data_IF_521661608226
#
_entry.id   IF_521661608226
#
_cell.length_a   1.000
_cell.length_b   1.000
_cell.length_c   1.000
_cell.angle_alpha   90.00
_cell.angle_beta   90.00
_cell.angle_gamma   90.00
#
_symmetry.space_group_name_H-M   'P 1'
#
loop_
_entity.id
_entity.type
_entity.pdbx_description
1 polymer ?
#
# COMPACT_ATOMS: atom_id res chain seq x y z
N UNK A 1 16.81 -21.37 -25.02
CA UNK A 1 15.47 -21.54 -24.27
C UNK A 1 16.04 -22.01 -22.91
N UNK A 2 16.02 -21.43 -21.59
CA UNK A 2 16.11 -21.80 -20.64
C UNK A 2 14.92 -21.40 -19.61
N UNK A 3 14.72 -22.93 -18.30
CA UNK A 3 13.39 -22.81 -17.90
C UNK A 3 14.56 -22.74 -16.59
N UNK A 4 13.80 -21.90 -15.93
CA UNK A 4 14.16 -21.65 -14.25
C UNK A 4 13.13 -22.07 -13.36
N UNK A 5 12.43 -22.45 -12.47
CA UNK A 5 11.79 -23.15 -11.69
C UNK A 5 11.90 -22.91 -9.96
N UNK A 6 11.38 -21.49 -9.28
CA UNK A 6 11.88 -21.20 -7.83
C UNK A 6 11.35 -22.56 -6.91
N UNK A 7 12.06 -22.51 -6.03
CA UNK A 7 12.01 -23.56 -4.69
C UNK A 7 11.01 -23.44 -4.09
N UNK A 8 10.68 -24.21 -3.33
CA UNK A 8 8.97 -24.22 -2.34
C UNK A 8 9.71 -23.20 -1.77
N UNK A 9 8.61 -22.04 -1.21
CA UNK A 9 8.68 -21.05 -0.77
C UNK A 9 8.62 -21.52 0.97
N UNK A 10 9.43 -20.92 1.66
CA UNK A 10 9.61 -20.90 3.47
C UNK A 10 8.13 -20.90 3.97
N UNK A 11 8.19 -21.49 5.11
CA UNK A 11 6.99 -21.42 5.79
C UNK A 11 6.52 -19.88 5.97
N UNK A 12 5.10 -19.95 5.72
CA UNK A 12 4.54 -18.22 6.08
C UNK A 12 4.85 -17.58 4.84
N UNK A 13 5.64 -17.82 3.68
CA UNK A 13 5.70 -17.25 2.82
C UNK A 13 5.55 -17.93 1.32
N UNK A 14 5.01 -16.64 -0.02
CA UNK A 14 4.93 -17.22 -1.00
C UNK A 14 5.96 -16.52 -1.91
N UNK A 15 6.24 -17.72 -3.24
CA UNK A 15 6.81 -16.66 -3.93
C UNK A 15 6.49 -14.91 -4.37
N UNK A 16 6.44 -14.39 -4.77
CA UNK A 16 6.24 -12.96 -5.49
C UNK A 16 6.63 -13.02 -6.66
N UNK A 17 8.09 -12.94 -7.10
CA UNK A 17 8.41 -12.97 -8.39
C UNK A 17 10.12 -12.89 -8.86
N UNK A 18 10.82 -13.05 -10.18
CA UNK A 18 11.94 -13.41 -9.85
C UNK A 18 13.11 -12.08 -10.15
N UNK A 19 13.95 -12.44 -9.28
CA UNK A 19 14.65 -10.62 -10.22
C UNK A 19 15.66 -11.11 -10.98
N UNK A 20 16.27 -10.48 -11.69
CA UNK A 20 16.78 -11.10 -13.16
C UNK A 20 18.11 -9.59 -13.47
N UNK A 21 18.99 -9.96 -13.02
CA UNK A 21 20.36 -8.97 -13.24
C UNK A 21 20.01 -8.24 -14.63
N UNK A 22 19.63 -8.97 -15.90
CA UNK A 22 19.81 -8.44 -17.43
C UNK A 22 18.41 -7.18 -17.19
N UNK A 23 18.50 -6.07 -17.82
CA UNK A 23 17.70 -5.38 -17.74
C UNK A 23 16.24 -5.54 -19.54
N UNK A 24 17.00 -5.95 -20.02
CA UNK A 24 16.33 -6.13 -21.23
C UNK A 24 15.53 -7.43 -21.56
N UNK A 25 15.96 -8.72 -20.31
CA UNK A 25 14.74 -10.14 -19.42
C UNK A 25 13.98 -8.71 -18.90
N UNK A 26 14.61 -8.12 -17.56
CA UNK A 26 13.26 -7.70 -16.82
C UNK A 26 12.23 -6.72 -17.49
N UNK A 27 12.45 -5.78 -18.98
CA UNK A 27 10.82 -5.68 -19.54
C UNK A 27 10.52 -6.22 -20.13
N UNK A 28 11.10 -7.71 -20.54
CA UNK A 28 10.13 -8.54 -21.47
C UNK A 28 9.00 -8.96 -21.23
N UNK A 29 8.04 -8.31 -21.56
CA UNK A 29 6.60 -8.80 -21.80
C UNK A 29 6.59 -10.75 -21.88
N UNK A 30 7.34 -11.12 -22.39
CA UNK A 30 7.12 -12.60 -23.10
C UNK A 30 7.73 -13.44 -21.67
N UNK A 31 8.30 -12.67 -20.87
CA UNK A 31 8.97 -13.25 -19.33
C UNK A 31 8.31 -13.05 -18.50
N UNK A 32 7.94 -14.44 -17.75
CA UNK A 32 6.62 -14.72 -16.79
C UNK A 32 7.32 -14.23 -15.60
N UNK A 33 7.84 -13.05 -14.99
CA UNK A 33 8.47 -12.54 -13.91
C UNK A 33 7.81 -13.15 -12.60
N UNK A 34 6.29 -13.17 -12.51
CA UNK A 34 5.63 -13.14 -11.30
C UNK A 34 5.18 -15.23 -11.18
N UNK A 35 5.51 -15.72 -12.20
CA UNK A 35 5.32 -17.30 -12.31
C UNK A 35 6.55 -17.57 -11.49
N UNK A 36 6.02 -19.01 -10.67
CA UNK A 36 7.20 -19.92 -9.99
C UNK A 36 8.48 -20.15 -10.86
N UNK A 37 7.39 -20.72 -12.12
CA UNK A 37 8.47 -21.06 -13.84
C UNK A 37 8.89 -19.96 -14.68
N UNK A 38 9.61 -19.43 -15.01
CA UNK A 38 9.77 -18.91 -16.11
C UNK A 38 11.09 -19.58 -16.58
N UNK A 39 10.24 -18.92 -18.44
CA UNK A 39 11.22 -19.58 -19.04
C UNK A 39 11.73 -18.27 -20.46
N UNK A 40 12.82 -18.11 -20.96
CA UNK A 40 13.69 -17.05 -21.47
C UNK A 40 14.82 -17.57 -22.58
N UNK A 41 15.17 -16.89 -22.99
CA UNK A 41 16.11 -16.99 -23.94
C UNK A 41 17.39 -16.55 -23.69
N UNK A 42 18.46 -17.45 -22.99
CA UNK A 42 19.99 -17.12 -22.35
C UNK A 42 20.45 -16.17 -23.28
N UNK A 43 20.62 -14.84 -22.62
CA UNK A 43 21.03 -13.60 -23.35
C UNK A 43 22.71 -14.17 -23.64
N UNK A 44 23.55 -13.48 -24.41
CA UNK A 44 25.04 -13.54 -24.50
C UNK A 44 26.05 -13.19 -23.21
N UNK A 45 25.56 -12.25 -22.44
CA UNK A 45 26.17 -12.09 -21.17
C UNK A 45 25.66 -13.16 -20.00
N UNK A 46 26.52 -12.95 -19.23
CA UNK A 46 25.79 -13.60 -17.69
C UNK A 46 24.85 -12.94 -17.21
N UNK A 47 24.23 -13.86 -16.66
CA UNK A 47 22.39 -13.57 -15.87
C UNK A 47 22.39 -14.42 -14.59
N UNK A 48 22.29 -13.50 -13.82
CA UNK A 48 21.55 -14.01 -12.50
C UNK A 48 20.49 -13.55 -12.36
N UNK A 49 19.44 -14.73 -11.99
CA UNK A 49 18.29 -15.06 -11.70
C UNK A 49 18.15 -15.38 -10.29
N UNK A 50 17.33 -14.45 -9.31
CA UNK A 50 16.76 -14.59 -8.13
C UNK A 50 15.65 -15.15 -7.60
N UNK A 51 15.02 -15.73 -7.33
CA UNK A 51 13.69 -15.87 -6.71
C UNK A 51 13.51 -15.09 -5.24
N UNK A 52 12.48 -14.24 -5.24
CA UNK A 52 11.91 -13.20 -4.25
C UNK A 52 10.89 -14.12 -3.41
N UNK A 53 10.64 -13.71 -2.52
CA UNK A 53 9.37 -14.56 -1.98
C UNK A 53 8.77 -13.36 -0.41
N UNK A 54 7.52 -13.39 -0.27
CA UNK A 54 7.51 -12.20 0.55
C UNK A 54 6.33 -13.20 1.46
N UNK A 55 5.91 -12.23 2.35
CA UNK A 55 5.11 -13.03 3.53
C UNK A 55 3.50 -13.22 2.88
N UNK A 56 3.09 -14.51 2.92
CA UNK A 56 1.75 -14.74 2.92
C UNK A 56 0.31 -13.55 3.25
N UNK A 57 0.89 -12.59 4.30
CA UNK A 57 -0.35 -11.53 4.61
C UNK A 57 0.07 -10.28 3.47
N UNK A 58 1.27 -10.34 2.99
CA UNK A 58 1.80 -8.91 1.89
C UNK A 58 1.04 -9.64 0.67
N UNK A 59 1.67 -11.01 0.45
CA UNK A 59 0.84 -11.18 -0.87
C UNK A 59 -0.58 -11.39 -0.92
N UNK A 60 -1.74 -11.50 0.46
CA UNK A 60 -3.32 -10.95 0.18
C UNK A 60 -3.32 -9.98 -0.28
N UNK A 61 -2.57 -9.11 0.58
CA UNK A 61 -3.15 -7.25 0.59
C UNK A 61 -2.67 -6.91 -1.01
N UNK A 62 -1.30 -7.42 -1.38
CA UNK A 62 -0.95 -6.87 -2.64
C UNK A 62 -2.29 -7.72 -3.73
N UNK A 63 -2.55 -8.92 -3.51
CA UNK A 63 -3.92 -9.07 -4.42
C UNK A 63 -4.76 -8.16 -4.24
N UNK A 64 -5.18 -7.62 -3.26
CA UNK A 64 -6.33 -7.14 -2.98
C UNK A 64 -6.22 -5.51 -3.32
N UNK A 65 -5.07 -5.12 -3.51
CA UNK A 65 -4.58 -3.88 -4.24
C UNK A 65 -4.15 -4.06 -5.82
N UNK A 66 -3.95 -4.67 -6.38
CA UNK A 66 -3.72 -5.22 -7.30
C UNK A 66 -4.67 -5.14 -8.51
N UNK A 67 -6.28 -5.76 -7.94
CA UNK A 67 -7.15 -6.41 -8.89
C UNK A 67 -8.12 -4.86 -9.97
N UNK A 68 -7.83 -3.54 -8.71
CA UNK A 68 -8.64 -2.68 -8.33
C UNK A 68 -8.04 -1.54 -9.01
N UNK A 69 -6.77 -1.88 -9.38
CA UNK A 69 -6.17 -0.09 -10.01
C UNK A 69 -5.46 -0.88 -11.39
N UNK A 70 -5.77 -1.37 -11.80
CA UNK A 70 -4.80 -1.30 -12.83
C UNK A 70 -5.88 -1.18 -14.36
N UNK A 71 -6.60 -0.93 -14.16
CA UNK A 71 -7.84 -0.51 -15.37
C UNK A 71 -8.21 0.78 -15.82
N UNK A 72 -7.34 2.12 -15.30
CA UNK A 72 -7.56 3.09 -15.51
C UNK A 72 -6.19 3.97 -16.25
N UNK A 73 -5.25 3.61 -16.02
CA UNK A 73 -3.57 4.09 -16.55
C UNK A 73 -3.53 3.58 -18.14
N UNK A 74 -3.35 4.37 -19.03
CA UNK A 74 -3.01 3.98 -20.31
C UNK A 74 -1.68 3.22 -20.66
N UNK A 75 -1.87 2.56 -21.52
CA UNK A 75 -0.42 2.20 -22.28
C UNK A 75 0.84 1.43 -21.32
N UNK A 76 1.02 1.05 -19.98
CA UNK A 76 1.95 0.72 -19.58
C UNK A 76 1.28 -0.64 -19.03
N UNK A 77 1.90 -1.86 -19.41
CA UNK A 77 1.62 -3.21 -18.78
C UNK A 77 1.37 -3.53 -17.44
N UNK A 78 0.08 -3.97 -17.32
CA UNK A 78 0.36 -4.15 -15.67
C UNK A 78 1.39 -5.04 -14.21
N UNK A 79 2.20 -5.46 -15.27
CA UNK A 79 3.25 -6.43 -14.89
C UNK A 79 4.63 -5.41 -14.83
N UNK A 80 4.59 -4.06 -15.43
CA UNK A 80 5.81 -3.24 -15.09
C UNK A 80 5.33 -2.28 -14.13
N UNK A 81 3.63 -2.08 -13.80
CA UNK A 81 3.41 -1.27 -12.85
C UNK A 81 3.24 -2.05 -11.59
N UNK A 82 2.94 -3.46 -11.23
CA UNK A 82 2.90 -4.20 -9.80
C UNK A 82 4.15 -4.50 -9.55
N UNK A 83 5.81 -4.58 -10.96
CA UNK A 83 6.92 -4.58 -10.43
C UNK A 83 7.76 -2.93 -9.71
N UNK A 84 7.44 -2.14 -10.47
CA UNK A 84 7.36 -0.79 -9.95
C UNK A 84 7.06 -0.17 -8.86
N UNK A 85 5.83 -0.67 -8.41
CA UNK A 85 4.97 -0.45 -7.48
C UNK A 85 5.79 -1.13 -6.17
N UNK A 86 6.50 -2.62 -6.06
CA UNK A 86 7.18 -3.20 -5.29
C UNK A 86 8.67 -3.18 -5.15
N UNK A 87 9.07 -2.23 -6.23
CA UNK A 87 10.19 -2.03 -5.92
C UNK A 87 10.56 -0.32 -5.82
N UNK A 88 9.57 0.38 -6.44
CA UNK A 88 9.45 2.34 -5.54
C UNK A 88 8.62 2.29 -4.94
N UNK A 89 8.14 1.04 -4.40
CA UNK A 89 7.36 1.11 -3.52
C UNK A 89 5.20 1.73 -3.21
N UNK A 90 5.24 1.26 -2.21
CA UNK A 90 3.78 1.42 -1.91
C UNK A 90 3.45 2.90 -2.03
N UNK A 91 4.87 3.62 -1.91
CA UNK A 91 4.83 5.18 -1.74
C UNK A 91 4.56 6.12 -2.82
N UNK A 92 4.85 5.39 -4.06
CA UNK A 92 5.11 5.95 -5.62
C UNK A 92 3.56 5.86 -5.86
N UNK A 93 2.54 4.38 -5.33
CA UNK A 93 1.29 4.30 -5.24
C UNK A 93 0.73 5.20 -4.71
N UNK A 94 0.84 5.16 -3.11
CA UNK A 94 0.05 6.02 -2.71
C UNK A 94 0.20 7.42 -3.04
N UNK A 95 1.28 7.93 -3.39
CA UNK A 95 1.61 9.16 -3.72
C UNK A 95 1.04 9.86 -5.19
N UNK A 96 0.45 8.92 -6.24
CA UNK A 96 -0.47 8.81 -7.24
C UNK A 96 -1.42 8.65 -7.30
N UNK A 97 -2.22 8.06 -5.66
CA UNK A 97 -3.47 8.08 -5.48
C UNK A 97 -4.19 9.06 -4.56
N UNK A 98 -2.81 9.80 -3.95
CA UNK A 98 -3.36 11.40 -2.84
C UNK A 98 -3.57 12.35 -4.16
N UNK A 99 -4.25 13.72 -4.03
CA UNK A 99 -4.71 14.76 -4.46
C UNK A 99 -3.32 15.07 -4.44
N UNK A 100 -3.23 15.71 -5.89
CA UNK A 100 -2.06 16.80 -6.37
C UNK A 100 -1.05 17.55 -5.45
N UNK A 101 -0.01 17.37 -5.03
CA UNK A 101 0.31 18.30 -4.32
C UNK A 101 0.50 17.85 -2.27
N UNK A 102 -0.52 17.14 -2.35
CA UNK A 102 -0.51 16.39 -1.03
C UNK A 102 0.48 15.69 -0.44
N UNK A 103 1.39 15.88 0.55
CA UNK A 103 1.97 15.20 1.82
C UNK A 103 1.92 13.89 1.73
N UNK A 104 2.45 13.23 1.86
CA UNK A 104 2.73 11.56 2.21
C UNK A 104 2.60 11.69 3.58
N UNK A 105 1.71 10.81 4.67
CA UNK A 105 1.56 10.82 5.90
C UNK A 105 2.40 10.01 6.53
N UNK A 106 3.02 10.15 7.56
CA UNK A 106 4.20 9.61 8.11
C UNK A 106 3.91 8.89 9.72
N UNK A 107 2.54 9.71 10.05
CA UNK A 107 2.25 9.00 11.01
C UNK A 107 0.79 9.30 11.26
N UNK A 108 0.24 8.62 12.22
CA UNK A 108 -1.47 8.27 12.21
C UNK A 108 -1.84 9.77 12.18
N UNK A 109 -1.49 10.54 13.21
CA UNK A 109 -2.53 12.19 13.02
C UNK A 109 -2.57 12.65 11.30
N UNK A 110 -1.31 12.44 10.88
CA UNK A 110 -1.34 12.78 9.37
C UNK A 110 -2.24 12.02 8.69
N UNK A 111 -1.97 11.02 8.86
CA UNK A 111 -3.45 10.44 8.15
C UNK A 111 -4.58 10.95 8.39
N UNK A 112 -4.76 10.85 9.66
CA UNK A 112 -6.20 11.46 10.10
C UNK A 112 -6.70 12.44 9.75
N UNK A 113 -6.00 13.82 9.34
CA UNK A 113 -6.32 14.72 9.00
C UNK A 113 -6.04 15.16 7.32
N UNK A 114 -5.24 14.27 6.43
CA UNK A 114 -5.19 13.43 5.29
C UNK A 114 -7.09 13.08 5.09
N UNK A 115 -7.27 12.50 5.58
CA UNK A 115 -8.64 12.32 4.98
C UNK A 115 -10.15 12.80 5.66
N UNK A 116 -9.75 13.41 6.75
CA UNK A 116 -10.93 13.89 6.86
C UNK A 116 -11.01 15.51 5.77
N UNK A 117 -10.07 16.33 5.98
CA UNK A 117 -9.91 17.63 5.27
C UNK A 117 -10.06 16.96 3.76
N UNK A 118 -9.90 16.03 2.65
CA UNK A 118 -10.20 15.14 1.83
C UNK A 118 -11.80 14.93 2.19
N UNK A 119 -12.22 14.34 2.81
CA UNK A 119 -14.06 14.24 3.42
C UNK A 119 -14.73 15.93 3.05
N UNK A 120 -13.91 17.05 3.62
CA UNK A 120 -14.83 17.93 3.82
C UNK A 120 -14.76 18.42 5.24
N UNK A 121 -14.22 18.34 6.00
CA UNK A 121 -13.83 18.35 7.46
C UNK A 121 -15.22 18.42 8.33
N UNK A 122 -16.35 16.90 8.01
CA UNK A 122 -16.77 16.79 8.61
C UNK A 122 -17.02 16.86 10.18
N UNK A 123 -18.12 17.23 10.74
CA UNK A 123 -17.88 16.86 12.36
C UNK A 123 -18.29 15.67 12.56
N UNK A 124 -17.21 14.86 13.68
CA UNK A 124 -17.68 13.65 14.32
C UNK A 124 -18.72 13.96 15.01
N UNK A 125 -19.56 12.61 15.10
CA UNK A 125 -20.80 12.56 16.05
C UNK A 125 -20.38 12.49 16.80
N UNK A 126 -19.56 11.68 17.71
CA UNK A 126 -19.21 11.65 19.36
C UNK A 126 -17.98 12.46 19.10
N UNK A 127 -18.28 13.63 20.04
CA UNK A 127 -16.80 14.24 21.19
C UNK A 127 -16.12 13.38 21.85
N UNK A 128 -15.55 12.53 21.68
CA UNK A 128 -14.46 11.80 22.24
C UNK A 128 -12.96 13.02 21.84
N UNK A 129 -12.49 12.85 23.31
CA UNK A 129 -11.03 13.46 23.33
C UNK A 129 -10.04 12.70 23.71
N UNK A 130 -8.79 12.32 22.49
CA UNK A 130 -8.20 11.65 22.89
C UNK A 130 -6.79 12.64 23.66
N UNK A 131 -6.46 11.56 24.59
CA UNK A 131 -5.57 12.33 26.15
C UNK A 131 -3.96 12.67 25.40
N UNK A 132 -3.71 12.09 24.30
CA UNK A 132 -2.55 12.08 23.38
C UNK A 132 -2.30 12.69 22.43
N UNK A 133 -3.38 13.82 22.25
CA UNK A 133 -3.66 14.92 21.25
C UNK A 133 -3.84 16.01 22.36
N UNK A 134 -3.40 17.12 21.70
CA UNK A 134 -3.28 18.49 22.46
C UNK A 134 -4.17 19.25 22.51
N UNK A 135 -4.84 19.28 23.84
CA UNK A 135 -6.13 20.09 23.69
C UNK A 135 -6.32 21.47 23.05
N UNK A 136 -5.18 21.86 22.39
CA UNK A 136 -5.69 22.82 21.95
C UNK A 136 -5.60 22.78 20.30
N UNK A 137 -5.63 21.76 19.87
CA UNK A 137 -5.33 21.11 18.70
C UNK A 137 -6.67 20.29 17.97
N UNK A 138 -7.87 21.12 18.04
CA UNK A 138 -9.10 20.70 17.64
C UNK A 138 -9.36 20.50 16.17
N UNK A 139 -8.50 20.37 15.74
CA UNK A 139 -8.63 19.70 14.23
C UNK A 139 -8.14 18.49 13.98
N UNK A 140 -6.82 18.06 14.84
CA UNK A 140 -6.46 17.11 15.16
C UNK A 140 -7.50 16.29 15.65
N UNK A 141 -8.28 16.77 16.73
CA UNK A 141 -8.79 15.76 17.75
C UNK A 141 -10.35 15.43 16.84
N UNK A 142 -10.74 16.79 16.14
CA UNK A 142 -11.79 16.23 14.85
C UNK A 142 -11.26 15.17 14.17
N UNK A 143 -10.22 15.40 13.39
CA UNK A 143 -9.90 14.10 12.58
C UNK A 143 -9.51 12.82 12.54
N UNK A 144 -8.97 12.80 13.88
CA UNK A 144 -8.77 11.37 15.05
C UNK A 144 -9.73 10.59 14.76
N UNK A 145 -10.85 11.50 15.77
CA UNK A 145 -12.47 11.20 16.14
C UNK A 145 -12.72 10.64 15.16
N UNK A 146 -12.99 11.49 13.94
CA UNK A 146 -13.85 10.89 12.61
C UNK A 146 -12.89 9.74 12.04
N UNK A 147 -11.93 10.06 11.85
CA UNK A 147 -11.29 8.77 10.78
C UNK A 147 -11.49 7.58 11.68
N UNK A 148 -11.75 7.15 13.50
CA UNK A 148 -11.94 6.20 13.78
C UNK A 148 -13.31 5.89 13.67
N UNK A 149 -14.05 6.96 14.28
CA UNK A 149 -15.50 6.55 13.70
C UNK A 149 -16.32 6.10 12.47
N UNK A 150 -15.40 6.37 11.38
CA UNK A 150 -15.83 5.56 9.78
C UNK A 150 -14.94 4.67 9.98
N UNK A 151 -14.66 4.15 11.10
CA UNK A 151 -13.82 2.60 10.73
C UNK A 151 -12.42 3.17 10.14
N UNK A 152 -12.04 4.15 9.33
CA UNK A 152 -10.72 4.36 8.32
C UNK A 152 -9.41 3.95 8.90
N UNK A 153 -9.28 4.15 10.54
CA UNK A 153 -8.58 3.92 10.96
C UNK A 153 -8.48 3.07 12.44
N UNK A 154 -8.00 1.75 12.78
CA UNK A 154 -8.07 1.17 14.25
C UNK A 154 -7.48 1.89 15.29
N UNK A 155 -8.40 1.91 16.12
CA UNK A 155 -7.50 2.13 17.89
C UNK A 155 -6.27 1.28 18.03
N UNK A 156 -5.28 1.68 18.56
CA UNK A 156 -3.65 0.99 18.42
C UNK A 156 -3.87 0.11 19.25
N UNK A 157 -4.67 0.53 20.56
CA UNK A 157 -5.11 -0.86 21.90
C UNK A 157 -6.99 -0.53 22.46
N UNK A 158 -7.01 -1.57 22.01
CA UNK A 158 -8.43 -1.38 22.62
C UNK A 158 -8.69 -1.29 24.31
N UNK A 159 -7.85 -1.74 24.93
CA UNK A 159 -7.77 -1.24 26.41
C UNK A 159 -7.57 -0.04 26.87
N UNK A 160 -7.00 0.48 25.51
CA UNK A 160 -6.59 2.26 25.63
C UNK A 160 -7.25 3.32 24.80
N UNK A 161 -8.72 2.88 24.77
CA UNK A 161 -9.60 3.53 23.97
C UNK A 161 -9.71 4.95 24.10
N UNK A 162 -8.92 6.21 24.72
CA UNK A 162 -8.73 7.15 25.22
C UNK A 162 -7.44 7.67 23.96
N UNK A 163 -6.73 6.59 23.86
CA UNK A 163 -5.15 7.46 23.32
C UNK A 163 -5.02 6.83 21.85
N UNK A 164 -4.82 7.58 21.08
CA UNK A 164 -4.55 8.05 19.80
C UNK A 164 -3.28 7.36 18.72
N UNK A 165 -2.62 7.60 19.86
CA UNK A 165 -1.34 7.35 19.60
C UNK A 165 -0.49 8.14 17.70
N UNK A 166 -0.67 9.82 18.51
CA UNK A 166 -0.50 10.63 16.92
C UNK A 166 0.65 10.49 16.35
N UNK A 167 1.61 10.60 17.25
CA UNK A 167 2.90 10.14 16.39
C UNK A 167 3.54 9.08 15.84
N UNK A 168 2.64 7.97 16.30
CA UNK A 168 3.27 6.23 15.92
C UNK A 168 3.08 6.44 14.29
N UNK A 169 4.23 5.44 13.59
CA UNK A 169 4.42 5.86 12.15
C UNK A 169 3.25 4.68 11.73
N UNK A 170 3.43 4.81 10.29
CA UNK A 170 2.13 4.42 9.89
C UNK A 170 3.16 3.31 8.81
N UNK A 171 2.35 2.22 8.15
CA UNK A 171 2.70 1.69 7.13
C UNK A 171 1.93 2.71 5.45
N UNK A 172 2.85 2.62 4.27
CA UNK A 172 2.17 2.86 3.27
C UNK A 172 1.20 1.91 2.64
N UNK A 173 1.06 0.83 3.43
CA UNK A 173 -0.22 -0.13 3.06
C UNK A 173 -1.20 0.78 3.85
N UNK A 174 -1.19 0.74 5.18
CA UNK A 174 -2.15 1.32 5.99
C UNK A 174 -2.90 2.46 5.80
N UNK A 175 -1.73 3.57 5.09
CA UNK A 175 -2.08 4.60 4.47
C UNK A 175 -3.17 4.42 3.15
N UNK A 176 -3.06 3.29 2.15
CA UNK A 176 -3.50 3.07 1.13
C UNK A 176 -5.26 2.43 1.46
N UNK A 177 -4.70 1.58 2.48
CA UNK A 177 -6.22 1.30 2.58
C UNK A 177 -7.62 2.21 3.11
N UNK A 178 -7.21 3.02 4.03
CA UNK A 178 -7.86 4.17 4.58
C UNK A 178 -8.08 5.16 3.57
N UNK A 179 -7.08 5.17 2.83
CA UNK A 179 -7.24 6.54 1.32
C UNK A 179 -9.04 5.86 0.73
N UNK A 180 -8.22 4.38 0.06
CA UNK A 180 -9.40 3.82 -0.55
C UNK A 180 -10.71 3.52 0.20
N UNK A 181 -10.87 3.10 1.42
CA UNK A 181 -12.04 2.90 2.30
C UNK A 181 -13.08 4.22 2.64
N UNK A 182 -11.97 5.49 2.74
CA UNK A 182 -12.44 7.06 2.91
C UNK A 182 -13.18 7.24 1.23
N UNK A 183 -12.44 7.09 0.22
CA UNK A 183 -13.41 7.25 -0.92
C UNK A 183 -14.72 6.53 -1.04
N UNK A 184 -14.78 5.43 -1.11
CA UNK A 184 -16.21 4.43 -0.85
C UNK A 184 -17.48 4.91 0.00
N UNK A 185 -16.72 5.97 1.03
CA UNK A 185 -17.56 6.60 1.97
C UNK A 185 -18.11 7.98 0.68
N UNK A 186 -17.39 8.34 0.06
CA UNK A 186 -17.91 9.61 -0.86
C UNK A 186 -18.33 9.37 -1.72
N UNK A 187 -18.66 8.00 -2.23
CA UNK A 187 -19.17 7.63 -3.30
C UNK A 187 -20.71 6.85 -2.96
N UNK A 188 -21.04 6.48 -1.45
CA UNK A 188 -22.08 6.31 -1.30
C UNK A 188 -23.42 7.07 -0.46
N UNK A 189 -22.81 8.66 -0.40
CA UNK A 189 -23.84 9.80 -0.02
C UNK A 189 -23.93 10.32 -1.90
#
# INVERSE_FOLDING_TARGET
>A
MVTVTANAAPEGMVFAQWNISDPALMGNPDVAHTSQTMKFSMPTADVTVEAMYESAENARETELLGSAALIGAVGISAVVLAYQAHQLGTELYLKYLLPSGAAIPQNRIQLAELLWRNAGEPVPDVNAMYEDIGLNEEAAQQAAQWAVENELMELPDEEHTEQFKPDEQISYGEAIRAWKKAQQLKTAE
#
